data_IF_273210800818
#
_entry.id   IF_273210800818
#
_cell.length_a   1.000
_cell.length_b   1.000
_cell.length_c   1.000
_cell.angle_alpha   90.00
_cell.angle_beta   90.00
_cell.angle_gamma   90.00
#
_symmetry.space_group_name_H-M   'P 1'
#
loop_
_entity.id
_entity.type
_entity.pdbx_description
1 polymer ?
#
# COMPACT_ATOMS: atom_id res chain seq x y z
N UNK A 1 -10.76 44.02 21.15
CA UNK A 1 -10.11 43.66 20.27
C UNK A 1 -9.49 42.35 20.16
N UNK A 2 -8.89 42.29 21.40
CA UNK A 2 -8.36 40.35 20.96
C UNK A 2 -9.50 39.36 20.48
N UNK A 3 -10.91 39.52 20.67
CA UNK A 3 -11.98 38.20 20.61
C UNK A 3 -12.10 38.71 19.18
N UNK A 4 -12.46 39.19 18.60
CA UNK A 4 -12.52 39.46 16.84
C UNK A 4 -11.29 39.38 15.77
N UNK A 5 -9.91 39.21 16.72
CA UNK A 5 -8.80 38.82 15.63
C UNK A 5 -8.94 37.27 16.08
N UNK A 6 -8.85 36.76 16.95
CA UNK A 6 -9.44 35.53 17.37
C UNK A 6 -10.27 34.72 16.56
N UNK A 7 -11.66 35.73 16.47
CA UNK A 7 -12.77 34.82 15.59
C UNK A 7 -12.34 35.23 14.03
N UNK A 8 -11.77 36.03 13.41
CA UNK A 8 -11.06 35.91 12.13
C UNK A 8 -9.87 35.20 11.93
N UNK A 9 -9.18 34.97 12.87
CA UNK A 9 -8.37 33.74 12.77
C UNK A 9 -8.61 32.14 12.31
N UNK A 10 -9.83 31.92 13.30
CA UNK A 10 -10.41 30.84 13.13
C UNK A 10 -11.03 30.24 12.34
N UNK A 11 -12.18 31.73 11.70
CA UNK A 11 -12.36 31.43 10.32
C UNK A 11 -11.54 31.22 9.41
N UNK A 12 -10.34 31.92 8.99
CA UNK A 12 -9.45 31.80 8.08
C UNK A 12 -9.02 30.59 8.36
N UNK A 13 -8.76 29.65 9.73
CA UNK A 13 -8.25 28.48 9.26
C UNK A 13 -8.73 27.39 8.86
N UNK A 14 -10.39 27.94 9.48
CA UNK A 14 -11.24 26.85 8.71
C UNK A 14 -11.69 26.80 7.39
N UNK A 15 -11.71 27.99 6.91
CA UNK A 15 -11.84 28.00 5.61
C UNK A 15 -11.01 27.19 4.73
N UNK A 16 -9.23 27.39 4.75
CA UNK A 16 -7.92 26.96 4.29
C UNK A 16 -7.96 25.42 4.61
N UNK A 17 -8.77 24.45 5.63
CA UNK A 17 -8.50 23.52 5.62
C UNK A 17 -8.80 22.78 5.11
N UNK A 18 -10.09 22.63 4.27
CA UNK A 18 -10.51 21.58 3.13
C UNK A 18 -9.62 22.07 1.57
N UNK A 19 -8.97 23.33 1.48
CA UNK A 19 -8.26 23.53 0.54
C UNK A 19 -6.89 22.62 0.91
N UNK A 20 -6.11 22.94 2.44
CA UNK A 20 -4.94 22.25 2.06
C UNK A 20 -5.01 20.85 2.52
N UNK A 21 -5.73 19.94 2.98
CA UNK A 21 -6.68 18.47 2.34
C UNK A 21 -6.38 18.80 1.15
N UNK A 22 -7.50 19.24 0.40
CA UNK A 22 -7.62 19.22 -1.16
C UNK A 22 -6.05 19.01 -1.75
N UNK A 23 -4.95 19.96 -1.64
CA UNK A 23 -3.98 20.08 -1.76
C UNK A 23 -2.80 19.17 -2.00
N UNK A 24 -2.88 18.29 -0.50
CA UNK A 24 -2.32 17.35 -0.10
C UNK A 24 -2.72 16.61 -0.59
N UNK A 25 -3.96 15.51 -0.74
CA UNK A 25 -3.89 14.83 -1.75
C UNK A 25 -4.19 14.69 -3.07
N UNK A 26 -4.56 15.77 -3.28
CA UNK A 26 -4.02 16.17 -5.23
C UNK A 26 -3.04 15.63 -5.41
N UNK A 27 -1.86 16.75 -4.32
CA UNK A 27 -0.51 16.32 -4.97
C UNK A 27 0.32 14.54 -4.14
N UNK A 28 0.05 14.26 -3.79
CA UNK A 28 -0.38 12.67 -3.76
C UNK A 28 -0.86 11.54 -4.76
N UNK A 29 -2.08 12.29 -5.58
CA UNK A 29 -2.63 11.17 -6.47
C UNK A 29 -2.03 11.52 -7.29
N UNK A 30 -1.68 12.62 -7.96
CA UNK A 30 -0.96 13.74 -9.04
C UNK A 30 -0.05 12.64 -10.16
N UNK A 31 0.53 11.59 -9.01
CA UNK A 31 2.27 11.18 -9.59
C UNK A 31 2.42 9.85 -8.33
N UNK A 32 1.39 9.06 -8.92
CA UNK A 32 1.56 7.47 -7.32
C UNK A 32 3.08 6.96 -7.95
N UNK A 33 3.44 7.40 -9.21
CA UNK A 33 4.44 6.59 -9.35
C UNK A 33 6.24 7.21 -9.77
N UNK A 34 5.95 8.61 -9.74
CA UNK A 34 7.31 9.45 -9.50
C UNK A 34 8.09 9.40 -8.34
N UNK A 35 8.15 8.38 -7.54
CA UNK A 35 9.07 8.43 -6.15
C UNK A 35 8.97 6.65 -5.79
N UNK A 36 8.56 6.17 -6.29
CA UNK A 36 8.33 4.42 -6.34
C UNK A 36 9.88 4.38 -6.16
N UNK A 37 11.31 4.74 -6.71
CA UNK A 37 12.25 4.13 -6.62
C UNK A 37 12.65 4.71 -4.87
N UNK A 38 11.69 5.02 -4.09
CA UNK A 38 12.23 5.33 -2.81
C UNK A 38 11.26 4.48 -1.68
N UNK A 39 10.49 3.18 -2.82
CA UNK A 39 9.71 2.27 -1.99
C UNK A 39 10.58 1.14 -1.29
N UNK A 40 11.13 0.84 -0.86
CA UNK A 40 11.95 -0.40 -0.06
C UNK A 40 11.56 -1.52 -0.99
N UNK A 41 12.11 -2.49 -1.32
CA UNK A 41 11.73 -3.66 -2.36
C UNK A 41 13.10 -4.84 -1.99
N UNK A 42 12.69 -5.82 -1.71
CA UNK A 42 13.63 -6.81 -1.57
C UNK A 42 14.40 -7.42 -2.66
N UNK A 43 15.32 -7.41 -3.10
CA UNK A 43 15.66 -8.50 -4.44
C UNK A 43 16.37 -9.54 -3.94
N UNK A 44 15.87 -10.63 -4.00
CA UNK A 44 16.50 -11.98 -3.94
C UNK A 44 16.50 -13.01 -5.36
N UNK A 45 17.91 -13.19 -5.03
CA UNK A 45 18.29 -13.99 -5.87
C UNK A 45 19.78 -14.84 -5.52
N UNK A 46 19.86 -16.17 -5.96
CA UNK A 46 20.76 -17.41 -5.67
C UNK A 46 22.42 -16.27 -6.46
N UNK A 47 23.04 -16.55 -6.07
CA UNK A 47 24.93 -16.16 -6.61
C UNK A 47 24.88 -16.32 -8.27
N UNK A 48 23.99 -16.99 -8.69
CA UNK A 48 24.59 -17.48 -10.45
C UNK A 48 23.53 -16.00 -10.85
N UNK A 49 21.91 -16.27 -10.72
CA UNK A 49 21.10 -15.47 -10.91
C UNK A 49 21.56 -14.10 -10.88
N UNK A 50 21.47 -13.67 -9.59
CA UNK A 50 22.30 -12.33 -9.29
C UNK A 50 23.55 -11.81 -10.15
N UNK A 51 24.04 -12.16 -10.70
CA UNK A 51 25.41 -12.21 -12.05
C UNK A 51 24.51 -12.22 -13.26
N UNK A 52 23.03 -12.68 -13.65
CA UNK A 52 22.29 -12.32 -14.70
C UNK A 52 22.42 -11.30 -15.16
N UNK A 53 22.26 -10.80 -16.68
CA UNK A 53 22.53 -9.30 -17.20
C UNK A 53 20.68 -8.60 -16.78
N UNK A 54 19.80 -9.54 -16.69
CA UNK A 54 18.59 -9.39 -16.17
C UNK A 54 18.20 -8.76 -14.90
N UNK A 55 18.99 -9.79 -13.94
CA UNK A 55 18.79 -9.22 -12.54
C UNK A 55 19.79 -7.95 -12.03
N UNK A 56 20.67 -7.94 -12.82
CA UNK A 56 21.54 -6.24 -12.73
C UNK A 56 20.44 -5.32 -13.61
N UNK A 57 19.90 -5.24 -14.74
CA UNK A 57 19.39 -4.12 -15.18
C UNK A 57 18.19 -3.57 -14.54
N UNK A 58 17.38 -5.04 -13.74
CA UNK A 58 16.30 -4.45 -13.18
C UNK A 58 17.21 -4.04 -11.90
N UNK A 59 17.78 -4.30 -11.03
CA UNK A 59 18.90 -3.74 -10.11
C UNK A 59 19.35 -2.53 -9.77
N UNK A 60 19.66 -1.88 -11.50
CA UNK A 60 19.95 -0.74 -11.90
C UNK A 60 19.12 0.05 -12.60
N UNK A 61 17.64 -0.62 -13.11
CA UNK A 61 16.72 0.66 -13.34
C UNK A 61 16.23 1.63 -12.55
N UNK A 62 16.40 1.22 -11.05
CA UNK A 62 16.05 2.09 -9.58
C UNK A 62 14.57 2.18 -9.72
N UNK A 63 13.62 1.38 -10.05
CA UNK A 63 11.77 0.93 -10.62
C UNK A 63 11.68 0.82 -8.84
N UNK A 64 12.53 0.73 -8.57
CA UNK A 64 12.10 0.46 -6.59
C UNK A 64 13.31 1.01 -5.51
N UNK A 65 13.49 1.31 -4.61
CA UNK A 65 14.21 1.07 -3.64
C UNK A 65 15.13 -0.28 -2.99
N UNK A 66 15.93 -0.96 -4.30
CA UNK A 66 15.75 -2.48 -4.04
C UNK A 66 17.29 -2.82 -3.21
N UNK A 67 16.48 -3.51 -2.11
CA UNK A 67 17.88 -3.74 -1.13
C UNK A 67 18.13 -5.35 -1.39
N UNK A 68 19.13 -5.18 -1.72
CA UNK A 68 19.52 -7.13 -1.99
C UNK A 68 19.70 -7.97 -0.74
N UNK A 69 19.21 -8.92 -0.60
CA UNK A 69 19.25 -9.89 1.09
C UNK A 69 18.80 -10.99 0.59
N UNK A 70 18.67 -11.68 1.88
CA UNK A 70 17.80 -13.33 1.94
C UNK A 70 16.63 -13.46 1.80
N UNK A 71 15.61 -14.70 1.37
CA UNK A 71 14.45 -14.96 1.57
C UNK A 71 14.10 -14.69 2.88
N UNK A 72 14.85 -15.25 4.13
CA UNK A 72 14.24 -15.19 4.31
C UNK A 72 14.24 -13.84 5.57
N UNK A 73 14.98 -13.15 5.52
CA UNK A 73 15.61 -12.08 6.30
C UNK A 73 14.45 -10.77 5.43
N UNK A 74 13.86 -11.25 3.71
CA UNK A 74 13.23 -10.04 3.41
C UNK A 74 11.92 -10.52 3.58
N UNK A 75 11.28 -11.73 4.29
CA UNK A 75 10.20 -11.98 4.83
C UNK A 75 10.21 -11.68 6.02
N UNK A 76 10.46 -11.74 6.89
CA UNK A 76 10.51 -10.59 8.12
C UNK A 76 10.79 -9.29 8.10
N UNK A 77 11.30 -9.05 7.13
CA UNK A 77 11.29 -7.14 6.74
C UNK A 77 9.91 -6.96 6.58
N UNK A 78 8.87 -7.64 5.49
CA UNK A 78 7.71 -7.76 4.87
C UNK A 78 6.76 -7.35 6.11
N UNK A 79 6.93 -8.84 7.08
CA UNK A 79 5.85 -8.97 8.32
C UNK A 79 6.13 -7.57 9.27
N UNK A 80 7.24 -6.97 9.28
CA UNK A 80 7.62 -6.19 10.08
C UNK A 80 7.27 -5.01 9.15
N UNK A 81 6.71 -4.48 8.27
CA UNK A 81 6.60 -3.43 7.35
C UNK A 81 7.58 -2.56 7.30
N UNK A 82 8.89 -2.90 7.02
CA UNK A 82 10.02 -2.02 7.12
C UNK A 82 10.50 -2.36 5.43
N UNK A 83 9.83 -2.84 4.73
CA UNK A 83 9.63 -3.32 3.07
C UNK A 83 8.06 -3.42 2.84
N UNK A 84 8.07 -3.03 1.79
CA UNK A 84 6.60 -2.97 0.97
C UNK A 84 6.58 -4.43 -0.12
N UNK A 85 7.58 -5.33 -0.60
CA UNK A 85 7.60 -6.47 -1.19
C UNK A 85 8.90 -6.92 -1.48
N UNK A 86 8.90 -8.31 -1.92
CA UNK A 86 10.12 -9.02 -2.32
C UNK A 86 9.79 -9.30 -3.98
N UNK A 87 11.31 -9.34 -4.58
CA UNK A 87 10.91 -9.84 -5.97
C UNK A 87 11.97 -11.03 -5.97
N UNK A 88 11.87 -12.42 -5.64
CA UNK A 88 12.29 -13.53 -5.71
C UNK A 88 12.37 -14.34 -7.33
N UNK A 89 13.75 -14.17 -7.60
CA UNK A 89 13.94 -14.63 -8.78
C UNK A 89 14.20 -16.62 -8.25
N UNK A 90 13.13 -17.53 -8.85
CA UNK A 90 12.91 -18.81 -8.45
C UNK A 90 14.88 -19.22 -9.15
N UNK A 91 15.51 -20.18 -8.15
CA UNK A 91 16.25 -20.90 -8.70
C UNK A 91 16.45 -21.44 -10.28
N UNK A 92 17.59 -21.18 -10.72
CA UNK A 92 17.96 -21.40 -12.47
C UNK A 92 17.03 -20.54 -13.28
N UNK A 93 16.96 -19.44 -12.40
CA UNK A 93 16.21 -17.95 -13.77
C UNK A 93 17.11 -18.30 -14.76
N UNK A 94 18.21 -17.52 -14.88
CA UNK A 94 19.43 -17.36 -15.68
C UNK A 94 19.21 -18.78 -16.84
N UNK A 95 19.07 -19.78 -16.43
CA UNK A 95 19.30 -21.28 -17.10
C UNK A 95 17.98 -21.33 -17.93
N UNK A 96 17.10 -20.74 -17.50
CA UNK A 96 15.65 -21.34 -17.84
C UNK A 96 15.28 -20.57 -19.01
N UNK A 97 15.88 -18.94 -18.75
CA UNK A 97 16.01 -18.24 -20.14
C UNK A 97 16.97 -18.58 -20.91
N UNK A 98 18.27 -18.83 -21.02
CA UNK A 98 19.08 -19.45 -21.84
C UNK A 98 18.30 -20.22 -22.92
N UNK A 99 18.20 -21.72 -22.08
CA UNK A 99 17.41 -22.60 -22.58
C UNK A 99 16.00 -22.06 -22.67
N UNK A 100 15.26 -21.09 -22.69
CA UNK A 100 13.73 -20.98 -23.21
C UNK A 100 13.41 -21.24 -24.51
N UNK A 101 14.17 -20.59 -25.52
CA UNK A 101 14.58 -20.87 -27.09
C UNK A 101 13.76 -22.61 -27.69
N UNK A 102 14.46 -23.20 -26.72
CA UNK A 102 14.37 -24.51 -26.75
C UNK A 102 13.18 -25.75 -26.06
N UNK A 103 13.70 -25.22 -24.80
CA UNK A 103 11.97 -25.83 -23.56
C UNK A 103 10.75 -25.65 -24.13
N UNK A 104 10.70 -23.80 -24.39
CA UNK A 104 9.25 -23.09 -23.64
C UNK A 104 9.22 -23.00 -22.12
N UNK A 105 10.12 -23.55 -21.26
CA UNK A 105 9.45 -23.39 -19.73
C UNK A 105 10.07 -22.33 -19.55
N UNK A 106 9.36 -20.89 -18.91
CA UNK A 106 9.44 -19.50 -18.91
C UNK A 106 10.53 -19.64 -17.49
N UNK A 107 11.09 -18.60 -17.41
CA UNK A 107 11.76 -18.54 -15.73
C UNK A 107 10.81 -17.68 -15.29
N UNK A 108 10.69 -17.94 -13.72
CA UNK A 108 9.63 -17.59 -12.72
C UNK A 108 10.38 -16.72 -11.92
N UNK A 109 10.00 -15.21 -11.88
CA UNK A 109 9.36 -14.11 -10.97
C UNK A 109 8.90 -13.71 -9.36
N UNK A 110 8.75 -14.53 -8.60
CA UNK A 110 7.71 -14.54 -7.16
C UNK A 110 7.78 -13.10 -6.90
N UNK A 111 6.51 -12.32 -6.40
CA UNK A 111 6.29 -10.94 -5.91
C UNK A 111 5.69 -11.38 -4.58
N UNK A 112 6.36 -10.82 -3.38
CA UNK A 112 5.34 -11.16 -2.80
C UNK A 112 4.84 -9.96 -1.66
N UNK A 113 3.75 -9.56 -1.92
CA UNK A 113 3.25 -8.07 -1.17
C UNK A 113 2.45 -8.15 0.10
N UNK A 114 2.16 -7.36 0.65
CA UNK A 114 0.70 -7.41 1.55
C UNK A 114 -0.04 -6.46 1.59
N UNK A 115 -1.60 -6.96 1.59
CA UNK A 115 -2.38 -5.56 0.88
C UNK A 115 -2.94 -5.69 2.76
N UNK A 116 -2.95 -6.14 3.26
CA UNK A 116 -3.15 -5.90 4.83
C UNK A 116 -2.48 -5.03 5.68
N UNK A 117 -1.33 -5.08 5.39
CA UNK A 117 -0.47 -3.77 5.62
C UNK A 117 -0.28 -3.11 5.04
N UNK A 118 0.03 -2.90 3.90
CA UNK A 118 -0.35 -1.48 2.66
C UNK A 118 -0.64 -2.52 1.48
N UNK A 119 -2.29 -1.47 1.23
CA UNK A 119 -3.54 -1.83 0.22
C UNK A 119 -2.10 -0.47 -1.07
N UNK A 120 -2.34 0.50 -0.64
CA UNK A 120 -1.58 1.25 -2.06
C UNK A 120 -0.62 0.78 -2.44
N UNK A 121 0.61 0.06 -1.67
CA UNK A 121 2.09 0.08 -1.78
C UNK A 121 1.53 -1.63 -2.30
N UNK A 122 1.03 -2.69 -2.34
CA UNK A 122 0.76 -3.72 -2.99
C UNK A 122 0.31 -3.27 -4.46
N UNK A 123 -0.57 -2.19 -4.65
CA UNK A 123 -1.49 -2.09 -5.89
C UNK A 123 0.03 -1.48 -6.55
N UNK A 124 0.81 -0.41 -6.25
CA UNK A 124 1.94 0.10 -7.21
C UNK A 124 2.40 -0.58 -7.23
N UNK A 125 2.76 -1.65 -6.29
CA UNK A 125 3.88 -2.69 -6.79
C UNK A 125 3.70 -3.72 -7.80
N UNK A 126 2.28 -3.96 -7.81
CA UNK A 126 2.25 -5.24 -8.64
C UNK A 126 2.19 -4.83 -10.10
N UNK A 127 1.23 -3.87 -10.40
CA UNK A 127 1.09 -2.86 -11.40
C UNK A 127 2.73 -2.75 -12.22
N UNK A 128 3.70 -1.92 -11.47
CA UNK A 128 5.09 -1.64 -11.71
C UNK A 128 6.00 -2.85 -12.04
N UNK A 129 5.72 -4.17 -11.20
CA UNK A 129 6.49 -4.96 -11.34
C UNK A 129 6.03 -5.94 -12.75
N UNK A 130 4.68 -5.76 -13.06
CA UNK A 130 4.08 -6.40 -13.54
C UNK A 130 4.31 -5.84 -15.23
N UNK A 131 4.78 -4.14 -15.42
CA UNK A 131 5.18 -3.56 -16.32
C UNK A 131 6.81 -3.89 -16.94
N UNK A 132 7.15 -3.99 -15.53
CA UNK A 132 9.21 -4.49 -15.80
C UNK A 132 9.01 -5.70 -16.45
N UNK A 133 8.18 -6.94 -16.01
CA UNK A 133 8.75 -7.75 -16.67
C UNK A 133 7.91 -8.13 -18.09
N UNK A 134 6.80 -7.11 -18.21
CA UNK A 134 6.75 -7.14 -19.75
C UNK A 134 7.72 -6.20 -20.34
N UNK A 135 8.47 -5.51 -19.74
CA UNK A 135 9.53 -4.60 -20.86
C UNK A 135 10.24 -5.39 -20.43
N UNK A 136 10.80 -5.97 -19.56
CA UNK A 136 11.79 -7.34 -19.77
C UNK A 136 11.79 -8.78 -20.86
N UNK A 137 10.70 -9.01 -21.21
CA UNK A 137 9.87 -10.01 -21.56
C UNK A 137 9.82 -9.31 -23.38
N UNK A 138 9.85 -8.43 -23.33
CA UNK A 138 9.79 -7.14 -24.79
C UNK A 138 11.65 -7.05 -25.04
N UNK A 139 12.11 -6.80 -24.31
CA UNK A 139 13.80 -6.64 -24.67
C UNK A 139 13.95 -8.20 -24.87
N UNK A 140 14.05 -8.99 -24.46
CA UNK A 140 14.41 -10.21 -24.55
C UNK A 140 14.09 -11.22 -25.51
N UNK A 141 12.60 -10.83 -25.98
CA UNK A 141 11.97 -11.40 -27.29
C UNK A 141 12.60 -10.48 -29.07
N UNK A 142 13.00 -9.53 -28.40
CA UNK A 142 14.06 -8.65 -29.59
C UNK A 142 15.15 -9.24 -30.09
N UNK A 143 16.19 -9.29 -28.61
CA UNK A 143 17.43 -9.69 -28.85
C UNK A 143 17.34 -11.65 -29.47
N UNK A 144 16.30 -12.33 -28.94
CA UNK A 144 16.35 -13.51 -29.12
C UNK A 144 15.96 -13.43 -30.70
N UNK A 145 15.25 -13.06 -31.20
CA UNK A 145 14.33 -12.96 -32.32
C UNK A 145 15.33 -12.78 -33.26
N UNK A 146 16.30 -11.45 -32.98
CA UNK A 146 17.85 -11.30 -33.71
C UNK A 146 18.72 -12.13 -33.74
N UNK A 147 18.48 -12.95 -32.54
CA UNK A 147 19.94 -14.04 -32.73
C UNK A 147 19.71 -15.21 -33.81
N UNK A 148 17.95 -15.53 -33.25
CA UNK A 148 17.93 -16.74 -33.99
C UNK A 148 17.82 -16.65 -35.67
N UNK A 149 17.18 -15.33 -36.48
CA UNK A 149 17.33 -15.03 -37.76
C UNK A 149 18.53 -15.10 -38.39
N UNK A 150 19.12 -14.37 -37.25
CA UNK A 150 21.07 -14.86 -37.25
C UNK A 150 21.66 -15.93 -37.93
N UNK A 151 20.78 -17.06 -36.88
CA UNK A 151 21.44 -18.50 -36.80
C UNK A 151 20.57 -19.42 -37.94
N UNK A 152 19.41 -18.39 -38.80
CA UNK A 152 18.43 -19.26 -39.43
C UNK A 152 17.69 -20.43 -38.48
N UNK A 153 17.52 -20.16 -37.61
CA UNK A 153 16.42 -21.12 -36.88
C UNK A 153 14.69 -20.29 -36.47
N UNK A 154 14.25 -21.03 -36.47
CA UNK A 154 12.73 -21.03 -36.09
C UNK A 154 12.64 -20.20 -34.81
N UNK A 155 11.87 -19.07 -34.78
CA UNK A 155 11.55 -18.71 -33.69
C UNK A 155 10.51 -19.30 -33.31
N UNK A 156 10.37 -19.91 -31.46
CA UNK A 156 9.81 -20.20 -31.26
C UNK A 156 7.99 -19.55 -30.38
N UNK A 157 7.06 -19.61 -30.87
CA UNK A 157 5.53 -19.19 -30.20
C UNK A 157 5.33 -19.42 -28.87
N UNK A 158 5.57 -18.34 -28.69
CA UNK A 158 5.34 -17.34 -27.03
C UNK A 158 6.95 -17.12 -26.19
N UNK A 159 7.92 -16.42 -27.31
CA UNK A 159 8.88 -15.39 -27.32
C UNK A 159 8.95 -14.43 -26.26
N UNK A 160 7.40 -14.03 -26.50
CA UNK A 160 7.06 -12.71 -25.73
C UNK A 160 6.79 -13.38 -23.93
N UNK A 161 6.83 -14.60 -23.82
CA UNK A 161 6.36 -14.80 -22.08
C UNK A 161 7.80 -15.79 -21.80
N UNK A 162 9.00 -15.18 -21.91
CA UNK A 162 10.16 -15.84 -21.30
C UNK A 162 10.57 -16.25 -19.91
N UNK A 163 9.70 -14.47 -19.03
CA UNK A 163 9.38 -13.98 -18.12
C UNK A 163 8.18 -14.19 -17.39
N UNK A 164 7.81 -14.61 -16.71
CA UNK A 164 6.20 -14.94 -15.87
C UNK A 164 6.60 -14.68 -14.56
N UNK A 165 5.99 -13.09 -13.70
CA UNK A 165 5.38 -12.84 -12.27
C UNK A 165 4.71 -14.02 -11.87
N UNK A 166 5.11 -14.34 -10.84
CA UNK A 166 3.80 -14.67 -9.89
C UNK A 166 3.51 -14.10 -8.91
N UNK A 167 2.23 -13.57 -8.22
CA UNK A 167 2.16 -12.45 -7.25
C UNK A 167 1.46 -13.39 -6.37
N UNK A 168 2.20 -13.35 -4.73
CA UNK A 168 1.84 -13.73 -3.84
C UNK A 168 1.25 -12.57 -2.81
N UNK A 169 0.15 -12.82 -2.09
CA UNK A 169 0.08 -11.03 -0.49
C UNK A 169 -0.18 -12.38 0.03
N UNK A 170 0.91 -12.03 1.35
CA UNK A 170 1.10 -12.40 2.55
C UNK A 170 0.40 -12.18 3.49
N UNK A 171 -0.94 -11.03 3.23
CA UNK A 171 -1.82 -10.96 4.42
C UNK A 171 -2.85 -10.52 3.18
N UNK A 172 -3.98 -11.51 2.56
CA UNK A 172 -4.77 -10.65 1.67
C UNK A 172 -6.08 -10.31 2.27
N UNK A 173 -5.96 -9.00 2.05
CA UNK A 173 -7.80 -8.36 2.18
C UNK A 173 -8.88 -8.65 0.86
N UNK A 174 -9.94 -9.78 1.11
CA UNK A 174 -10.93 -10.18 0.50
C UNK A 174 -11.05 -8.86 -0.64
N UNK A 175 -11.10 -7.41 -0.61
CA UNK A 175 -11.49 -6.72 -1.75
C UNK A 175 -11.22 -5.22 -1.64
N UNK A 176 -10.93 -4.29 -2.37
CA UNK A 176 -10.43 -3.10 -2.20
C UNK A 176 -11.38 -2.52 -0.95
N UNK A 177 -12.69 -2.53 -0.66
CA UNK A 177 -13.08 -1.98 0.32
C UNK A 177 -12.56 -2.07 1.66
N UNK A 178 -12.27 -3.55 2.14
CA UNK A 178 -11.75 -3.71 3.43
C UNK A 178 -10.25 -3.16 3.39
N UNK A 179 -9.34 -2.75 2.11
CA UNK A 179 -8.39 -2.42 2.13
C UNK A 179 -8.26 -1.29 2.23
N UNK A 180 -8.94 -0.32 1.84
CA UNK A 180 -9.27 0.83 2.26
C UNK A 180 -9.63 1.78 3.27
N UNK A 181 -10.60 0.46 4.19
CA UNK A 181 -11.41 0.81 5.23
C UNK A 181 -11.02 1.75 6.01
N UNK A 182 -9.51 1.23 6.89
CA UNK A 182 -8.72 2.17 7.59
C UNK A 182 -9.03 3.62 7.40
N UNK A 183 -8.69 4.23 6.51
CA UNK A 183 -8.26 5.25 5.64
C UNK A 183 -10.45 6.23 5.82
N UNK A 184 -10.70 5.78 5.01
CA UNK A 184 -12.34 6.05 5.16
C UNK A 184 -13.11 6.19 6.46
N UNK A 185 -12.43 5.08 7.78
CA UNK A 185 -12.83 4.82 9.00
C UNK A 185 -12.96 6.04 9.76
N UNK A 186 -11.26 6.70 9.29
CA UNK A 186 -10.61 7.90 10.26
C UNK A 186 -11.20 9.01 9.55
N UNK A 187 -11.37 9.00 8.49
CA UNK A 187 -12.15 10.34 7.47
C UNK A 187 -13.36 10.62 8.45
N UNK A 188 -14.28 9.34 8.04
CA UNK A 188 -15.91 9.31 8.30
C UNK A 188 -15.80 9.71 9.99
N UNK A 189 -15.01 9.36 11.04
CA UNK A 189 -15.31 9.66 12.15
C UNK A 189 -14.56 11.41 12.83
N UNK A 190 -13.73 11.51 11.97
CA UNK A 190 -12.75 12.85 11.82
C UNK A 190 -14.24 13.81 11.81
N UNK A 191 -14.78 13.67 10.31
CA UNK A 191 -15.86 14.77 10.28
C UNK A 191 -17.61 14.58 10.56
N UNK A 192 -17.52 13.34 11.01
CA UNK A 192 -19.06 13.28 12.51
C UNK A 192 -18.44 13.81 13.43
N UNK A 193 -17.23 13.40 14.12
CA UNK A 193 -16.66 14.45 15.36
C UNK A 193 -16.74 16.35 15.48
N UNK A 194 -16.27 16.45 14.07
CA UNK A 194 -16.71 18.10 14.22
C UNK A 194 -17.85 18.74 14.08
N UNK A 195 -19.00 17.36 13.15
CA UNK A 195 -20.51 17.81 13.02
C UNK A 195 -21.04 17.76 14.44
N UNK A 196 -20.86 16.91 15.43
CA UNK A 196 -21.55 16.52 16.66
C UNK A 196 -21.02 17.84 17.46
N UNK A 197 -19.81 18.42 17.64
CA UNK A 197 -19.34 19.32 18.49
C UNK A 197 -19.85 20.45 17.93
N UNK A 198 -19.73 20.58 16.80
CA UNK A 198 -20.61 21.68 16.53
C UNK A 198 -22.23 22.31 16.46
N UNK A 199 -22.90 21.01 16.91
CA UNK A 199 -24.06 20.78 17.05
C UNK A 199 -24.31 21.02 18.22
N UNK A 200 -23.38 20.60 19.48
CA UNK A 200 -23.71 20.63 20.91
C UNK A 200 -23.59 21.57 21.23
N UNK A 201 -22.44 22.66 20.72
CA UNK A 201 -22.13 24.08 20.64
C UNK A 201 -23.08 25.03 20.64
N UNK A 202 -23.90 24.61 19.89
CA UNK A 202 -24.84 25.18 19.08
C UNK A 202 -25.81 25.12 20.11
N UNK A 203 -26.49 24.20 20.71
CA UNK A 203 -27.86 23.35 21.24
C UNK A 203 -27.44 23.66 22.64
N UNK A 204 -26.48 23.61 23.48
CA UNK A 204 -26.27 23.67 24.46
C UNK A 204 -25.05 25.05 25.36
N UNK A 205 -24.52 25.19 24.06
CA UNK A 205 -23.84 26.35 24.79
C UNK A 205 -24.69 27.60 26.07
N UNK A 206 -24.15 27.07 27.48
CA UNK A 206 -24.37 27.56 28.47
C UNK A 206 -23.79 29.17 28.93
N UNK A 207 -24.10 29.89 28.93
CA UNK A 207 -23.92 31.17 29.20
C UNK A 207 -23.10 31.88 30.39
N UNK A 208 -23.66 30.66 31.57
CA UNK A 208 -23.68 30.81 32.66
C UNK A 208 -23.66 29.06 33.74
N UNK A 209 -22.17 29.38 33.67
CA UNK A 209 -21.92 27.61 34.93
C UNK A 209 -20.57 27.85 35.30
N UNK A 210 -20.55 26.69 36.29
CA UNK A 210 -19.03 26.69 36.93
C UNK A 210 -18.33 26.28 35.86
N UNK A 211 -16.84 26.09 35.54
CA UNK A 211 -16.19 25.85 34.53
C UNK A 211 -15.50 24.38 34.62
N UNK A 212 -15.66 23.38 35.52
CA UNK A 212 -16.08 21.88 35.37
C UNK A 212 -17.76 21.58 34.66
N UNK A 213 -18.50 22.57 34.98
CA UNK A 213 -20.03 21.76 33.85
C UNK A 213 -19.92 22.26 32.65
N UNK A 214 -19.34 23.69 32.47
CA UNK A 214 -18.38 23.88 31.20
C UNK A 214 -18.12 23.01 30.00
N UNK A 215 -16.63 22.40 30.75
CA UNK A 215 -15.62 21.30 29.73
C UNK A 215 -16.39 20.00 29.81
N UNK A 216 -17.44 19.63 30.87
CA UNK A 216 -18.08 18.26 30.88
C UNK A 216 -18.81 18.44 29.23
N UNK A 217 -19.87 19.23 29.94
CA UNK A 217 -21.15 19.16 28.59
C UNK A 217 -20.43 19.47 27.08
N UNK A 218 -19.19 20.50 27.08
CA UNK A 218 -18.80 20.85 25.87
C UNK A 218 -17.34 19.73 25.69
N UNK A 219 -16.81 18.81 26.10
CA UNK A 219 -16.14 17.75 25.54
C UNK A 219 -16.27 16.46 25.99
N UNK A 220 -16.94 15.93 27.07
CA UNK A 220 -17.26 14.86 27.61
C UNK A 220 -18.24 14.12 26.83
N UNK A 221 -19.50 15.14 26.46
CA UNK A 221 -20.88 14.44 25.98
C UNK A 221 -20.36 14.29 24.05
N UNK A 222 -19.50 15.25 23.52
CA UNK A 222 -19.59 15.08 21.95
C UNK A 222 -18.78 13.80 22.06
N UNK A 223 -17.15 13.84 23.42
CA UNK A 223 -16.70 12.50 23.00
C UNK A 223 -17.40 11.06 23.28
N UNK A 224 -18.29 11.33 24.71
CA UNK A 224 -19.19 10.28 24.35
C UNK A 224 -19.81 9.59 23.30
N UNK A 225 -20.20 10.72 22.58
CA UNK A 225 -21.66 10.56 21.22
C UNK A 225 -20.30 10.10 19.55
N UNK A 226 -19.12 10.62 19.80
CA UNK A 226 -17.99 10.11 19.26
C UNK A 226 -17.72 8.40 19.15
N UNK A 227 -17.85 8.05 20.72
CA UNK A 227 -17.35 7.06 21.21
C UNK A 227 -18.79 5.84 20.52
N UNK A 228 -19.67 6.11 20.67
CA UNK A 228 -21.02 5.87 20.08
C UNK A 228 -21.40 5.33 18.71
N UNK A 229 -20.60 6.63 17.75
CA UNK A 229 -20.52 6.74 16.10
C UNK A 229 -19.18 5.69 15.54
N UNK A 230 -18.47 5.26 16.55
CA UNK A 230 -17.80 4.41 16.56
C UNK A 230 -18.02 3.32 16.40
N UNK A 231 -18.55 2.75 17.30
CA UNK A 231 -19.34 1.18 17.74
C UNK A 231 -20.48 1.48 16.17
N UNK A 232 -21.30 2.30 16.20
CA UNK A 232 -22.19 2.16 15.30
C UNK A 232 -21.20 1.76 13.92
N UNK A 233 -20.74 2.22 13.25
CA UNK A 233 -19.33 2.29 12.35
C UNK A 233 -19.06 0.95 12.42
N UNK A 234 -18.75 0.32 13.35
CA UNK A 234 -17.99 -0.92 13.34
C UNK A 234 -19.22 -2.18 13.52
N UNK A 235 -20.32 -2.19 13.82
CA UNK A 235 -21.47 -2.40 13.74
C UNK A 235 -22.13 -2.70 12.62
N UNK A 236 -22.27 -1.70 11.50
CA UNK A 236 -22.03 -2.19 10.56
C UNK A 236 -21.52 -2.32 9.15
N UNK A 237 -19.72 -2.02 9.61
CA UNK A 237 -19.43 -2.74 8.88
C UNK A 237 -18.95 -4.75 8.85
N UNK A 238 -19.50 -4.74 10.17
CA UNK A 238 -19.33 -6.50 10.38
C UNK A 238 -20.54 -7.00 9.79
N UNK A 239 -21.82 -5.92 9.88
CA UNK A 239 -22.91 -7.09 9.72
C UNK A 239 -23.29 -6.85 7.99
N UNK A 240 -23.00 -5.42 7.64
CA UNK A 240 -23.15 -5.11 6.01
C UNK A 240 -22.10 -5.58 4.79
N UNK A 241 -21.22 -5.19 5.88
CA UNK A 241 -19.28 -5.61 4.72
C UNK A 241 -19.16 -6.62 5.39
N UNK A 242 -19.49 -7.54 6.16
CA UNK A 242 -18.79 -8.87 6.52
C UNK A 242 -17.79 -8.75 6.44
N UNK A 243 -16.81 -7.88 7.11
CA UNK A 243 -15.35 -7.47 7.34
C UNK A 243 -14.97 -8.51 8.63
N UNK A 244 -13.99 -9.22 7.98
CA UNK A 244 -12.88 -9.13 9.75
C UNK A 244 -12.55 -8.31 10.37
N UNK A 245 -14.03 -8.17 11.14
CA UNK A 245 -13.14 -7.30 12.85
C UNK A 245 -12.11 -8.06 13.06
N UNK A 246 -10.98 -8.25 13.10
CA UNK A 246 -9.98 -8.57 14.06
C UNK A 246 -10.32 -7.91 15.49
N UNK A 247 -10.64 -9.04 16.03
CA UNK A 247 -10.97 -9.35 17.61
C UNK A 247 -10.59 -8.08 18.33
N UNK A 248 -11.33 -7.80 19.18
CA UNK A 248 -11.22 -6.16 20.15
C UNK A 248 -10.33 -6.64 20.75
N UNK A 249 -9.81 -7.79 21.09
CA UNK A 249 -8.62 -8.06 21.77
C UNK A 249 -7.09 -7.46 21.33
N UNK A 250 -7.19 -7.74 19.50
CA UNK A 250 -6.52 -7.22 18.92
C UNK A 250 -6.10 -5.27 19.47
N UNK A 251 -6.92 -4.52 19.52
CA UNK A 251 -7.07 -3.27 20.60
C UNK A 251 -5.99 -2.45 21.35
N UNK A 252 -6.29 -3.69 22.43
CA UNK A 252 -6.11 -3.87 23.56
C UNK A 252 -4.57 -4.70 24.13
N UNK A 253 -4.40 -5.89 23.24
CA UNK A 253 -3.64 -7.11 23.57
C UNK A 253 -2.33 -7.49 22.39
N UNK A 254 -1.73 -6.45 21.64
CA UNK A 254 -1.03 -7.22 20.70
C UNK A 254 0.78 -6.15 20.45
N UNK A 255 1.72 -6.66 21.11
CA UNK A 255 2.96 -6.21 20.52
C UNK A 255 3.70 -7.14 19.27
N UNK A 256 3.06 -8.58 19.15
CA UNK A 256 3.98 -9.53 18.84
C UNK A 256 3.37 -10.74 17.79
N UNK A 257 1.94 -10.98 17.49
CA UNK A 257 1.48 -11.92 16.88
C UNK A 257 0.43 -11.53 15.88
N UNK A 258 1.40 -11.35 14.53
CA UNK A 258 0.72 -11.74 13.66
C UNK A 258 1.53 -12.77 12.70
N UNK A 259 1.12 -14.03 13.44
CA UNK A 259 1.07 -15.34 12.65
C UNK A 259 -0.70 -15.66 12.06
N UNK A 260 0.41 -14.80 10.58
CA UNK A 260 -0.75 -15.20 9.75
C UNK A 260 0.38 -15.83 8.70
#
# INVERSE_FOLDING_TARGET
MKKKVIFTLLIGFLTILPSLYSGLFLGAIRDPYGKINQLPVALVANSTDQASPIYQNIKASKTFGFKQESLSQAKQELKAGQIFGILDFKANFSKSLETFAMTQKPAQIELFTSSGLNFSAQKILTTAANQMVTDSNQAIAQSTITKLNTAKMAVPTGISQAIVLKTHDISPVKNNAEGLAPYFFALTLFVGGIIINQVFMRLFASKKGKLKTFYLWQFALPAGMSLIQAAVMTLLTAVIFHFSVLSWAVWLISPSRLDI
#
